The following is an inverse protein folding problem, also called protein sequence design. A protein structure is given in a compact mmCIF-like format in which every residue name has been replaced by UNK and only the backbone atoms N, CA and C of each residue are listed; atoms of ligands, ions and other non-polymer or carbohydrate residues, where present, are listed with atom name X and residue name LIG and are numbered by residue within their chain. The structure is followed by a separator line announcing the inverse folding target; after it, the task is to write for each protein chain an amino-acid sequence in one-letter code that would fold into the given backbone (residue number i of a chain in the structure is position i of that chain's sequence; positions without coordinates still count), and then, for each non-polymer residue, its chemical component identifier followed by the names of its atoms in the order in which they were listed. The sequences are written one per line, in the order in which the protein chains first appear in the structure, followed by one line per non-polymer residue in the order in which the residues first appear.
data_IF_652004140540
#
_entry.id   IF_652004140540
#
_cell.length_a   1.000
_cell.length_b   1.000
_cell.length_c   1.000
_cell.angle_alpha   90.00
_cell.angle_beta   90.00
_cell.angle_gamma   90.00
#
_symmetry.space_group_name_H-M   'P 1'
#
loop_
_entity.id
_entity.type
_entity.pdbx_description
1 polymer ?
#
# COMPACT_ATOMS: atom_id res chain seq x y z
N UNK A 1 32.21 1.19 -33.59
CA UNK A 1 30.33 1.84 -33.11
C UNK A 1 30.55 1.18 -32.04
N UNK A 2 30.56 1.84 -30.81
CA UNK A 2 29.86 0.93 -29.61
C UNK A 2 28.61 0.03 -29.35
N UNK A 3 28.61 -0.72 -28.98
CA UNK A 3 27.52 -2.13 -28.84
C UNK A 3 26.91 -1.55 -27.13
N UNK A 4 25.57 -1.12 -27.30
CA UNK A 4 24.84 -0.43 -26.44
C UNK A 4 24.90 -1.38 -25.31
N UNK A 5 25.45 -1.37 -24.14
CA UNK A 5 25.32 -2.49 -22.39
C UNK A 5 23.79 -1.92 -22.31
N UNK A 6 23.65 -3.17 -21.99
CA UNK A 6 21.86 -3.11 -21.81
C UNK A 6 21.41 -3.31 -20.21
N UNK A 7 20.59 -2.85 -19.18
CA UNK A 7 20.51 -2.44 -17.90
C UNK A 7 20.66 -4.01 -17.14
N UNK A 8 20.87 -5.00 -17.75
CA UNK A 8 21.11 -6.82 -17.05
C UNK A 8 22.30 -6.38 -16.84
N UNK A 9 23.86 -5.78 -17.67
CA UNK A 9 24.94 -5.47 -17.15
C UNK A 9 25.74 -5.18 -16.34
N UNK A 10 24.65 -3.96 -15.58
CA UNK A 10 25.37 -3.12 -15.08
C UNK A 10 24.93 -3.56 -12.93
N UNK A 11 24.46 -4.84 -13.15
CA UNK A 11 24.11 -5.78 -11.31
C UNK A 11 25.26 -6.58 -11.08
N UNK A 12 26.44 -6.40 -11.77
CA UNK A 12 27.33 -7.26 -11.00
C UNK A 12 28.24 -6.00 -10.93
N UNK A 13 29.30 -5.71 -9.65
CA UNK A 13 30.09 -5.10 -8.84
C UNK A 13 29.34 -4.14 -7.74
N UNK A 14 29.38 -4.12 -6.99
CA UNK A 14 29.51 -3.20 -5.89
C UNK A 14 29.31 -4.01 -4.70
N UNK A 15 30.25 -4.12 -3.64
CA UNK A 15 30.26 -5.12 -2.62
C UNK A 15 30.95 -5.98 -2.19
N UNK A 16 32.26 -5.62 -2.06
CA UNK A 16 33.50 -6.78 -1.54
C UNK A 16 33.51 -6.24 0.15
N UNK A 17 33.65 -7.83 0.36
CA UNK A 17 34.30 -8.17 1.46
C UNK A 17 33.78 -8.12 3.24
N UNK A 18 33.68 -8.96 3.84
CA UNK A 18 34.21 -8.99 5.22
C UNK A 18 33.91 -10.87 5.55
N UNK A 19 34.70 -11.40 5.03
CA UNK A 19 35.47 -13.24 6.19
C UNK A 19 35.45 -12.28 7.27
N UNK A 20 34.87 -12.69 8.21
CA UNK A 20 34.93 -13.20 9.25
C UNK A 20 34.76 -14.46 9.95
N UNK A 21 35.65 -15.52 9.81
CA UNK A 21 34.75 -16.79 10.31
C UNK A 21 35.17 -16.59 11.89
N UNK A 22 33.77 -16.33 12.72
CA UNK A 22 33.91 -16.64 13.96
C UNK A 22 33.59 -18.17 14.56
N UNK A 23 34.24 -19.26 14.44
CA UNK A 23 33.70 -20.12 15.78
C UNK A 23 33.09 -20.25 16.67
N UNK A 24 32.16 -20.24 16.82
CA UNK A 24 31.79 -19.87 18.04
C UNK A 24 30.47 -20.40 19.07
N UNK A 25 30.27 -21.56 18.99
CA UNK A 25 29.03 -22.12 19.52
C UNK A 25 28.29 -21.35 20.55
N UNK A 26 26.92 -21.01 20.84
CA UNK A 26 26.42 -21.39 21.68
C UNK A 26 24.86 -21.85 21.36
N UNK A 27 23.84 -22.71 21.75
CA UNK A 27 22.91 -23.13 20.94
C UNK A 27 21.16 -22.67 21.30
N UNK A 28 20.60 -22.18 20.35
CA UNK A 28 19.38 -22.08 20.40
C UNK A 28 18.93 -21.83 18.99
N UNK A 29 18.41 -23.15 17.88
CA UNK A 29 17.11 -23.24 16.76
C UNK A 29 17.32 -22.53 16.37
N UNK A 30 18.14 -22.23 15.13
CA UNK A 30 18.52 -21.70 14.20
C UNK A 30 17.17 -22.05 13.38
N UNK A 31 16.51 -21.11 12.65
CA UNK A 31 15.32 -21.16 11.84
C UNK A 31 15.68 -20.84 10.82
N UNK A 32 16.46 -21.47 9.65
CA UNK A 32 16.98 -21.65 8.51
C UNK A 32 15.77 -21.33 7.61
N UNK A 33 14.53 -21.56 7.76
CA UNK A 33 13.31 -21.35 7.00
C UNK A 33 12.75 -19.41 6.82
N UNK A 34 13.79 -18.88 7.50
CA UNK A 34 13.40 -17.03 7.33
C UNK A 34 14.22 -16.62 5.71
N UNK A 35 14.66 -17.29 5.29
CA UNK A 35 15.38 -17.03 4.09
C UNK A 35 14.55 -17.53 2.53
N UNK A 36 13.58 -17.63 2.37
CA UNK A 36 12.96 -18.18 1.58
C UNK A 36 11.73 -17.05 0.62
N UNK A 37 11.84 -15.50 0.62
CA UNK A 37 11.28 -15.09 0.37
C UNK A 37 12.19 -14.91 -0.97
N UNK A 38 11.12 -15.39 -2.26
CA UNK A 38 11.25 -15.01 -3.76
C UNK A 38 11.22 -13.64 -4.17
N UNK A 39 11.55 -14.17 -5.14
CA UNK A 39 12.03 -12.53 -6.50
C UNK A 39 11.02 -11.36 -6.12
N UNK A 40 9.64 -11.19 -5.87
CA UNK A 40 8.59 -10.50 -5.67
C UNK A 40 8.36 -10.46 -4.04
N UNK A 41 8.38 -10.45 -3.11
CA UNK A 41 7.89 -10.25 -2.20
C UNK A 41 6.66 -9.01 -1.59
N UNK A 42 6.42 -7.98 -2.67
CA UNK A 42 5.75 -7.43 -2.55
C UNK A 42 4.21 -7.57 -2.16
N UNK A 43 3.27 -6.78 -1.25
CA UNK A 43 2.35 -6.53 -1.00
C UNK A 43 1.75 -5.84 -0.96
N UNK A 44 1.47 -4.85 -2.42
CA UNK A 44 1.90 -3.53 -2.47
C UNK A 44 0.35 -2.49 -2.18
N UNK A 45 -1.12 -3.27 -1.74
CA UNK A 45 -2.13 -2.72 -1.36
C UNK A 45 -2.90 -3.68 -0.54
N UNK A 46 -3.95 -3.11 0.25
CA UNK A 46 -4.88 -3.62 0.81
C UNK A 46 -5.25 -5.25 0.11
N UNK A 47 -5.49 -6.42 0.21
CA UNK A 47 -6.44 -7.25 -0.33
C UNK A 47 -5.44 -7.59 -1.92
N UNK A 48 -4.05 -7.44 -1.96
CA UNK A 48 -2.72 -7.75 -2.88
C UNK A 48 -3.00 -7.28 -4.17
N UNK A 49 -4.32 -7.06 -4.66
CA UNK A 49 -4.48 -6.77 -6.20
C UNK A 49 -6.00 -5.42 -5.90
N UNK A 50 -6.02 -4.90 -7.36
CA UNK A 50 -6.83 -4.21 -7.06
C UNK A 50 -8.38 -5.56 -6.83
N UNK A 51 -8.64 -6.57 -7.21
CA UNK A 51 -9.63 -7.29 -7.08
C UNK A 51 -9.91 -7.44 -5.58
N UNK A 52 -8.74 -7.50 -4.90
CA UNK A 52 -8.49 -7.70 -2.95
C UNK A 52 -8.59 -8.95 -3.10
N UNK A 53 -8.20 -10.02 -3.88
CA UNK A 53 -8.08 -11.49 -4.22
C UNK A 53 -7.47 -11.88 -2.88
N UNK A 54 -6.33 -11.08 -2.41
CA UNK A 54 -5.77 -11.81 -1.15
C UNK A 54 -5.01 -12.85 -1.35
N UNK A 55 -4.79 -12.85 -2.53
CA UNK A 55 -3.99 -14.31 -3.19
C UNK A 55 -2.69 -13.69 -3.96
N UNK A 56 -1.82 -14.26 -3.13
CA UNK A 56 -0.04 -13.59 -3.63
C UNK A 56 0.53 -15.47 -4.65
N UNK A 57 -0.08 -15.30 -5.99
CA UNK A 57 0.48 -16.66 -6.75
C UNK A 57 2.21 -16.99 -6.65
N UNK A 58 3.11 -15.89 -6.97
CA UNK A 58 4.12 -15.83 -6.78
C UNK A 58 5.06 -15.48 -5.53
N UNK A 59 4.16 -15.25 -4.67
CA UNK A 59 4.36 -15.61 -3.07
C UNK A 59 5.32 -16.37 -2.60
N UNK A 60 6.15 -16.86 -2.03
CA UNK A 60 6.84 -17.54 -0.95
C UNK A 60 6.46 -17.32 0.33
N UNK A 61 5.92 -18.11 1.28
CA UNK A 61 5.39 -17.79 2.59
C UNK A 61 6.14 -19.01 3.35
N UNK A 62 6.76 -18.81 3.70
CA UNK A 62 7.06 -19.34 5.45
C UNK A 62 6.42 -20.90 5.38
N UNK A 63 6.63 -22.56 4.93
CA UNK A 63 6.11 -24.00 4.90
C UNK A 63 6.45 -24.57 6.02
N UNK A 64 7.49 -24.43 6.87
CA UNK A 64 7.83 -24.77 8.21
C UNK A 64 7.46 -24.12 9.31
N UNK A 65 8.35 -24.00 10.36
CA UNK A 65 8.32 -24.01 11.65
C UNK A 65 8.59 -22.35 11.68
N UNK A 66 7.88 -21.17 11.98
CA UNK A 66 8.18 -19.36 12.15
C UNK A 66 9.13 -19.39 13.34
N UNK A 67 9.84 -18.44 13.01
CA UNK A 67 10.32 -17.15 14.12
C UNK A 67 9.95 -15.99 14.09
N UNK A 68 9.97 -15.22 15.15
CA UNK A 68 9.71 -13.59 15.16
C UNK A 68 11.11 -13.14 14.64
N UNK A 69 10.72 -12.06 13.75
CA UNK A 69 11.87 -11.49 13.42
C UNK A 69 12.04 -10.10 14.15
N UNK A 70 10.63 -9.17 14.20
CA UNK A 70 10.76 -8.12 14.78
C UNK A 70 9.74 -7.60 15.39
N UNK A 71 9.44 -6.51 15.96
CA UNK A 71 7.70 -6.19 16.63
C UNK A 71 7.62 -5.12 16.90
N UNK A 72 6.47 -3.98 15.99
CA UNK A 72 6.52 -3.02 16.25
C UNK A 72 5.18 -2.93 17.70
N UNK A 73 5.83 -2.16 18.43
CA UNK A 73 5.10 -2.19 19.47
C UNK A 73 4.37 -0.82 19.97
N UNK A 74 3.20 -0.82 20.33
CA UNK A 74 2.19 0.55 20.60
C UNK A 74 1.54 1.05 19.73
N UNK A 75 0.79 0.52 18.04
CA UNK A 75 0.24 0.86 17.69
C UNK A 75 -1.02 0.07 17.55
N UNK A 76 -2.43 0.70 17.33
CA UNK A 76 -3.79 0.03 16.78
C UNK A 76 -3.69 -0.12 15.72
N UNK A 77 -3.63 -1.17 14.85
CA UNK A 77 -3.33 -1.07 13.18
C UNK A 77 -4.99 -0.97 13.16
N UNK A 78 -5.30 -0.48 12.33
CA UNK A 78 -6.71 0.35 11.57
C UNK A 78 -7.21 -0.12 10.44
N UNK A 79 -6.05 -1.41 9.22
CA UNK A 79 -6.18 -2.19 7.88
C UNK A 79 -5.27 -3.04 8.00
N UNK A 80 -5.07 -3.56 6.95
CA UNK A 80 -3.84 -4.35 6.63
C UNK A 80 -3.08 -4.12 6.02
N UNK A 81 -1.38 -4.17 6.33
CA UNK A 81 -0.43 -3.68 5.98
C UNK A 81 -0.01 -3.83 5.29
N UNK A 82 0.14 -2.97 3.98
CA UNK A 82 1.72 -3.06 2.74
C UNK A 82 2.86 -3.58 2.62
N UNK A 83 3.30 -4.05 1.60
CA UNK A 83 4.83 -4.46 2.06
C UNK A 83 5.02 -4.16 0.69
N UNK A 84 5.75 -2.82 0.19
CA UNK A 84 6.92 -2.83 -0.59
C UNK A 84 8.09 -2.24 -1.02
N UNK A 85 8.92 -2.67 -1.84
CA UNK A 85 10.45 -1.90 -1.79
C UNK A 85 11.26 -2.22 -0.51
N UNK A 86 10.97 -2.69 0.23
CA UNK A 86 11.78 -3.10 1.23
C UNK A 86 11.12 -2.48 2.45
N UNK A 87 9.85 -2.08 2.76
CA UNK A 87 9.36 -1.42 3.92
C UNK A 87 8.31 -2.01 3.80
N UNK A 88 7.40 -1.88 5.07
CA UNK A 88 5.97 -2.13 5.50
C UNK A 88 5.50 -1.10 6.02
N UNK A 89 4.59 -0.72 5.29
CA UNK A 89 3.46 0.18 5.17
C UNK A 89 2.16 0.30 6.64
N UNK A 90 2.03 0.09 7.64
CA UNK A 90 1.41 -0.06 8.85
C UNK A 90 0.54 1.09 9.10
N UNK A 91 -0.88 1.00 8.38
CA UNK A 91 -1.95 1.94 8.94
C UNK A 91 -2.11 1.98 10.29
N UNK A 92 -1.96 2.76 11.29
CA UNK A 92 -2.49 3.08 12.64
C UNK A 92 -3.07 4.27 12.57
N UNK A 93 -4.46 3.92 13.33
CA UNK A 93 -5.60 4.96 13.87
C UNK A 93 -5.38 5.64 12.45
N UNK A 94 -5.38 6.87 12.34
CA UNK A 94 -5.60 7.80 11.15
C UNK A 94 -4.62 7.99 10.04
N UNK A 95 -3.34 7.51 10.29
CA UNK A 95 -1.65 7.90 10.65
C UNK A 95 -0.99 6.38 9.27
N UNK A 96 -0.02 6.91 9.11
CA UNK A 96 0.81 5.09 8.47
C UNK A 96 2.57 5.34 9.28
N UNK A 97 2.79 4.20 9.65
CA UNK A 97 4.20 4.29 9.80
C UNK A 97 4.91 4.14 8.90
N UNK A 98 5.73 3.52 8.40
CA UNK A 98 6.51 3.27 7.46
C UNK A 98 7.96 2.49 7.73
N UNK A 99 8.20 1.31 7.65
CA UNK A 99 9.11 0.21 9.06
C UNK A 99 9.71 -0.11 8.04
N UNK A 100 11.34 -0.67 8.21
CA UNK A 100 12.00 -1.73 7.00
C UNK A 100 11.62 -2.74 7.84
N UNK A 101 11.74 -3.52 6.61
CA UNK A 101 10.77 -5.12 6.45
C UNK A 101 11.75 -5.97 6.88
N UNK A 102 13.18 -5.89 7.03
CA UNK A 102 14.59 -6.33 7.45
C UNK A 102 14.84 -6.08 8.68
N UNK A 103 14.80 -5.06 9.39
CA UNK A 103 15.26 -4.59 10.88
C UNK A 103 13.69 -4.41 11.46
N UNK A 104 12.99 -3.58 11.10
CA UNK A 104 11.83 -3.80 11.94
C UNK A 104 11.79 -1.94 12.22
N UNK A 105 13.05 -1.01 11.57
CA UNK A 105 13.00 -0.06 12.07
C UNK A 105 12.00 1.11 11.67
N UNK A 106 12.00 1.81 12.32
CA UNK A 106 10.57 2.84 11.84
C UNK A 106 11.72 3.86 10.68
N UNK A 107 11.15 3.94 9.68
CA UNK A 107 11.97 5.15 8.76
C UNK A 107 11.04 6.27 8.54
N UNK A 108 10.19 6.29 8.78
CA UNK A 108 9.51 7.36 8.77
C UNK A 108 7.94 7.21 9.58
N UNK A 109 7.49 8.28 10.12
CA UNK A 109 6.05 8.46 10.47
C UNK A 109 6.08 9.93 10.32
N UNK A 110 4.41 10.35 9.67
CA UNK A 110 3.77 11.82 9.46
C UNK A 110 3.16 12.41 10.77
N UNK A 111 3.70 13.65 10.99
CA UNK A 111 2.67 13.78 12.36
C UNK A 111 1.19 13.71 11.63
N UNK A 112 0.68 13.36 13.43
CA UNK A 112 -0.64 12.93 13.08
C UNK A 112 -1.47 14.51 12.87
N UNK A 113 -1.85 15.22 11.77
CA UNK A 113 -2.49 16.19 11.18
C UNK A 113 -3.91 16.43 12.36
N UNK A 114 -3.73 17.96 12.36
CA UNK A 114 -5.56 18.13 13.19
C UNK A 114 -6.60 17.89 12.33
N UNK A 115 -6.03 17.74 10.98
CA UNK A 115 -7.41 16.88 10.08
C UNK A 115 -7.22 15.73 9.68
N UNK A 116 -6.52 14.60 9.64
CA UNK A 116 -6.05 13.46 10.36
C UNK A 116 -7.81 12.78 10.24
N UNK A 117 -8.31 12.12 9.49
CA UNK A 117 -9.30 11.48 9.54
C UNK A 117 -10.38 12.01 8.59
N UNK A 118 -10.16 13.02 7.78
CA UNK A 118 -11.61 13.52 7.01
C UNK A 118 -11.12 13.75 5.03
N UNK A 119 -10.12 12.54 5.14
CA UNK A 119 -9.69 12.19 3.52
C UNK A 119 -8.68 11.11 3.30
N UNK A 120 -8.75 10.70 2.07
CA UNK A 120 -6.96 10.50 1.29
C UNK A 120 -6.33 11.26 1.29
N UNK A 121 -5.01 10.30 1.96
CA UNK A 121 -3.60 11.31 1.37
C UNK A 121 -2.77 10.74 0.78
N UNK A 122 -1.77 11.14 -0.02
CA UNK A 122 -0.91 10.46 -0.87
C UNK A 122 0.47 11.20 -0.02
N UNK A 123 1.39 10.27 0.47
CA UNK A 123 2.45 10.14 0.88
C UNK A 123 3.36 9.89 0.08
N UNK A 124 4.76 10.71 0.08
CA UNK A 124 6.17 10.19 -0.48
C UNK A 124 6.69 9.12 0.26
N UNK A 125 6.60 8.04 -0.81
CA UNK A 125 7.40 6.63 -0.01
C UNK A 125 8.72 6.88 0.67
N UNK A 126 9.67 7.70 0.16
CA UNK A 126 10.79 7.89 0.94
C UNK A 126 11.11 8.80 2.12
N UNK A 127 10.06 9.14 2.48
CA UNK A 127 10.19 10.36 3.85
C UNK A 127 8.75 10.80 4.29
N UNK A 128 7.51 10.15 3.70
CA UNK A 128 6.47 10.04 4.56
C UNK A 128 5.57 11.87 4.07
N UNK A 129 6.50 12.63 2.98
CA UNK A 129 6.16 14.33 2.65
C UNK A 129 4.83 13.82 2.19
N UNK A 130 3.84 14.82 2.62
CA UNK A 130 2.62 14.56 1.44
C UNK A 130 2.80 15.32 0.15
N UNK A 131 2.51 14.34 -0.86
CA UNK A 131 2.30 15.14 -2.08
C UNK A 131 0.80 15.49 -2.24
N UNK A 132 -0.18 15.26 -2.10
CA UNK A 132 -1.70 15.78 -1.69
C UNK A 132 -2.76 14.96 -1.18
N UNK A 133 -3.66 16.11 -0.94
CA UNK A 133 -5.19 15.49 0.14
C UNK A 133 -6.25 15.59 -0.66
N UNK A 134 -6.93 14.69 -0.90
CA UNK A 134 -8.42 14.45 -1.28
C UNK A 134 -9.21 14.49 0.28
N UNK A 135 -10.16 15.49 0.34
CA UNK A 135 -11.42 14.98 1.00
C UNK A 135 -12.59 14.04 0.81
N UNK A 136 -12.64 13.04 1.72
CA UNK A 136 -13.51 11.88 0.86
C UNK A 136 -14.99 11.59 2.09
N UNK A 137 -14.83 12.92 3.04
CA UNK A 137 -15.85 12.51 4.20
C UNK A 137 -15.30 11.63 5.08
N UNK A 138 -16.30 11.10 6.22
CA UNK A 138 -16.22 10.67 6.89
C UNK A 138 -16.10 8.97 6.53
N UNK A 139 -15.45 8.04 6.51
CA UNK A 139 -15.74 6.40 6.26
C UNK A 139 -14.38 5.48 6.04
N UNK A 140 -13.98 4.81 7.03
CA UNK A 140 -13.27 3.72 6.44
C UNK A 140 -12.95 3.38 5.11
N UNK A 141 -12.64 3.64 4.18
CA UNK A 141 -12.83 2.64 2.99
C UNK A 141 -11.29 2.52 2.63
N UNK A 142 -11.32 1.18 2.25
CA UNK A 142 -9.42 1.38 1.57
C UNK A 142 -9.59 2.07 0.21
N UNK A 143 -8.47 2.33 -0.24
CA UNK A 143 -8.49 3.27 -1.61
C UNK A 143 -8.03 1.60 -2.56
N UNK A 144 -7.94 2.08 -3.63
CA UNK A 144 -7.98 0.78 -4.66
C UNK A 144 -7.12 1.30 -5.98
N UNK A 145 -5.98 1.26 -6.40
CA UNK A 145 -5.24 1.50 -7.52
C UNK A 145 -5.15 0.88 -8.88
N UNK A 146 -5.91 1.35 -9.47
CA UNK A 146 -5.59 0.76 -10.99
C UNK A 146 -5.12 1.65 -12.47
N UNK A 147 -3.71 1.32 -12.59
CA UNK A 147 -2.76 2.14 -13.68
C UNK A 147 -2.80 3.11 -12.84
N UNK A 148 -2.80 4.52 -13.65
CA UNK A 148 -3.12 5.52 -12.38
C UNK A 148 -3.92 6.28 -12.34
N UNK A 149 -4.96 5.49 -11.89
CA UNK A 149 -6.01 5.72 -11.01
C UNK A 149 -6.39 5.40 -9.74
N UNK A 150 -6.16 6.44 -8.76
CA UNK A 150 -6.96 5.69 -7.49
C UNK A 150 -8.41 5.76 -7.47
N UNK A 151 -9.03 5.10 -6.59
CA UNK A 151 -10.61 4.84 -6.60
C UNK A 151 -10.48 4.89 -4.82
N UNK A 152 -11.51 6.24 -4.43
CA UNK A 152 -11.48 6.18 -3.30
C UNK A 152 -13.40 5.96 -2.96
N UNK A 153 -13.89 5.53 -1.36
CA UNK A 153 -15.06 5.36 -1.29
C UNK A 153 -15.38 6.62 -0.06
N UNK A 154 -16.36 6.34 0.62
CA UNK A 154 -16.70 7.82 1.70
C UNK A 154 -18.31 8.22 1.22
N UNK A 155 -18.72 9.72 1.19
CA UNK A 155 -19.68 10.38 1.00
C UNK A 155 -20.03 9.91 -1.13
N UNK A 156 -18.76 9.48 -1.74
CA UNK A 156 -18.81 9.40 -2.78
C UNK A 156 -18.08 8.37 -3.19
N UNK A 157 -18.08 7.70 -4.55
CA UNK A 157 -16.84 7.29 -5.15
C UNK A 157 -16.10 8.30 -5.94
N UNK A 158 -14.86 8.14 -5.54
CA UNK A 158 -14.07 9.77 -6.23
C UNK A 158 -12.76 8.66 -7.10
N UNK A 159 -12.70 8.76 -8.35
CA UNK A 159 -11.78 8.19 -9.19
C UNK A 159 -10.64 9.44 -9.21
N UNK A 160 -9.21 9.46 -9.01
CA UNK A 160 -8.16 10.67 -9.15
C UNK A 160 -7.00 9.98 -9.66
N UNK A 161 -6.61 11.37 -10.35
CA UNK A 161 -4.96 10.82 -10.90
C UNK A 161 -4.25 10.66 -9.86
N UNK A 162 -3.35 9.87 -10.28
CA UNK A 162 -2.12 9.25 -8.84
C UNK A 162 -0.98 10.72 -9.29
N UNK A 163 -0.89 11.26 -10.55
CA UNK A 163 0.60 12.32 -10.91
C UNK A 163 -0.47 13.60 -10.53
N UNK A 164 -1.81 13.70 -10.79
CA UNK A 164 -2.27 15.15 -11.26
C UNK A 164 -2.78 16.29 -10.43
N UNK A 165 -1.96 16.06 -9.47
CA UNK A 165 -2.15 17.39 -8.73
C UNK A 165 -1.25 19.05 -9.26
N UNK A 166 -1.81 19.52 -9.67
CA UNK A 166 -0.52 20.70 -9.27
C UNK A 166 -2.04 21.71 -8.40
N UNK A 167 -1.39 21.55 -7.58
CA UNK A 167 -2.10 22.88 -6.65
C UNK A 167 -1.71 24.42 -7.02
N UNK A 168 -2.40 25.37 -7.26
CA UNK A 168 -2.40 26.67 -7.86
C UNK A 168 -3.31 27.21 -6.91
N UNK A 169 -2.70 27.97 -5.75
CA UNK A 169 -3.98 28.26 -4.61
C UNK A 169 -5.22 27.69 -4.31
N UNK A 170 -6.21 28.30 -4.31
CA UNK A 170 -7.61 27.50 -3.99
C UNK A 170 -8.20 26.50 -5.29
N UNK A 171 -7.31 26.78 -6.42
CA UNK A 171 -8.05 25.92 -7.52
C UNK A 171 -7.18 24.49 -7.55
N UNK A 172 -8.01 23.22 -7.89
CA UNK A 172 -7.79 21.97 -7.84
C UNK A 172 -7.70 21.34 -9.58
N UNK A 173 -6.96 21.86 -10.51
CA UNK A 173 -7.60 21.36 -11.95
C UNK A 173 -6.56 20.24 -12.65
N UNK A 174 -7.36 19.37 -13.37
CA UNK A 174 -6.71 17.81 -13.59
C UNK A 174 -7.16 16.71 -12.84
N UNK A 175 -7.41 16.67 -11.60
CA UNK A 175 -7.24 15.50 -10.80
C UNK A 175 -8.22 14.71 -10.64
N UNK A 176 -9.83 14.86 -10.80
CA UNK A 176 -10.40 14.28 -11.22
C UNK A 176 -11.39 13.61 -12.03
N UNK A 177 -11.00 12.35 -12.28
CA UNK A 177 -11.99 11.71 -13.04
C UNK A 177 -13.20 11.64 -13.38
N UNK A 178 -14.14 10.92 -12.56
CA UNK A 178 -15.49 10.95 -12.17
C UNK A 178 -15.53 11.02 -10.52
N UNK A 179 -17.04 11.20 -10.52
CA UNK A 179 -17.37 11.25 -8.91
C UNK A 179 -18.75 10.27 -9.29
N UNK A 180 -19.24 9.42 -8.47
CA UNK A 180 -20.62 8.77 -8.05
C UNK A 180 -20.89 8.94 -7.02
N UNK A 181 -22.32 9.08 -6.67
CA UNK A 181 -23.04 9.36 -5.47
C UNK A 181 -24.30 8.23 -5.10
N UNK A 182 -23.81 7.52 -4.42
CA UNK A 182 -24.53 6.64 -3.91
C UNK A 182 -25.84 7.31 -2.58
N UNK A 183 -26.82 6.58 -2.09
CA UNK A 183 -27.94 7.48 -0.81
C UNK A 183 -27.11 7.47 0.05
N UNK A 184 -26.47 6.70 0.67
CA UNK A 184 -25.88 6.90 2.06
C UNK A 184 -24.29 6.82 2.13
N UNK A 185 -23.83 6.74 0.72
CA UNK A 185 -22.27 6.49 0.76
C UNK A 185 -21.85 5.28 0.15
N UNK A 186 -20.50 5.05 -0.11
CA UNK A 186 -19.64 3.97 -0.91
C UNK A 186 -18.47 3.64 0.39
N UNK A 187 -18.71 2.16 0.68
CA UNK A 187 -18.36 1.08 1.67
C UNK A 187 -16.49 0.59 1.47
N UNK A 188 -16.97 -0.43 0.25
CA UNK A 188 -15.65 -1.07 -0.49
C UNK A 188 -15.52 -0.94 -1.99
N UNK A 189 -14.54 -0.91 -2.55
CA UNK A 189 -14.52 -0.85 -3.86
C UNK A 189 -13.36 -2.26 -4.20
N UNK A 190 -13.80 -2.28 -5.30
CA UNK A 190 -12.65 -3.54 -5.73
C UNK A 190 -12.94 -3.61 -7.51
N UNK A 191 -11.38 -3.41 -8.16
CA UNK A 191 -11.26 -2.90 -9.60
C UNK A 191 -10.63 -4.49 -10.38
N UNK A 192 -10.96 -4.99 -11.02
CA UNK A 192 -10.54 -5.79 -12.31
C UNK A 192 -11.21 -6.23 -13.20
N UNK A 193 -10.56 -6.77 -14.41
CA UNK A 193 -11.09 -7.19 -15.00
C UNK A 193 -11.85 -6.40 -16.38
N UNK A 194 -11.84 -5.04 -16.20
CA UNK A 194 -12.34 -3.89 -17.08
C UNK A 194 -13.37 -3.47 -16.24
N UNK A 195 -13.63 -3.69 -14.83
CA UNK A 195 -15.07 -4.01 -13.78
C UNK A 195 -14.51 -2.68 -12.75
N UNK A 196 -15.32 -1.98 -12.04
CA UNK A 196 -14.94 -1.43 -11.13
C UNK A 196 -16.60 -1.72 -10.25
N UNK A 197 -16.45 -2.42 -8.88
CA UNK A 197 -17.56 -3.10 -8.03
C UNK A 197 -17.30 -2.07 -6.53
N UNK A 198 -18.52 -1.44 -6.45
CA UNK A 198 -18.24 -0.79 -5.14
C UNK A 198 -19.65 -1.51 -4.64
N UNK A 199 -19.44 -1.63 -3.29
CA UNK A 199 -20.98 -1.51 -2.27
C UNK A 199 -21.31 -0.35 -1.93
N UNK A 200 -22.60 0.13 -1.85
CA UNK A 200 -22.81 1.30 -1.46
C UNK A 200 -24.26 1.29 -0.40
N UNK A 201 -24.44 2.15 0.40
CA UNK A 201 -25.53 1.92 1.51
C UNK A 201 -26.46 2.48 1.00
N UNK A 202 -27.64 1.84 1.00
CA UNK A 202 -29.17 1.93 0.23
C UNK A 202 -30.32 2.65 0.95
N UNK A 203 -30.59 3.51 0.55
CA UNK A 203 -31.86 4.29 1.38
C UNK A 203 -32.84 3.78 2.63
N UNK A 204 -33.21 2.17 1.77
CA UNK A 204 -33.52 1.18 3.10
C UNK A 204 -32.66 0.86 4.06
N UNK A 205 -31.56 1.24 4.49
CA UNK A 205 -30.93 0.99 5.47
C UNK A 205 -29.96 -0.12 5.29
N UNK A 206 -30.16 -0.97 3.77
CA UNK A 206 -29.73 -1.78 3.33
C UNK A 206 -28.35 -1.46 2.69
N UNK A 207 -27.91 -2.56 1.54
CA UNK A 207 -26.56 -2.53 1.06
C UNK A 207 -26.45 -2.88 -0.25
N UNK A 208 -26.33 -2.22 -0.97
CA UNK A 208 -26.13 -2.72 -2.56
C UNK A 208 -24.99 -2.78 -3.20
N UNK A 209 -24.34 -3.57 -4.36
CA UNK A 209 -23.72 -3.53 -5.31
C UNK A 209 -23.73 -2.92 -6.18
N UNK A 210 -22.99 -2.14 -7.01
CA UNK A 210 -22.71 -1.19 -8.12
C UNK A 210 -21.73 -1.67 -8.75
N UNK A 211 -21.61 -1.85 -10.38
CA UNK A 211 -21.32 -2.44 -11.64
C UNK A 211 -21.09 -1.15 -11.86
N UNK A 212 -19.36 -0.78 -12.10
CA UNK A 212 -19.47 0.25 -13.65
C UNK A 212 -18.16 0.18 -14.35
N UNK A 213 -18.33 0.09 -16.06
CA UNK A 213 -17.75 -0.28 -16.95
C UNK A 213 -17.13 0.60 -17.44
N UNK A 214 -15.81 0.58 -17.72
CA UNK A 214 -14.99 2.11 -18.90
C UNK A 214 -16.23 2.73 -19.96
N UNK A 215 -16.52 3.42 -20.05
CA UNK A 215 -17.18 4.11 -21.01
C UNK A 215 -16.14 4.35 -22.53
#
# INVERSE_FOLDING_TARGET
MPSTVSRRDVLRVCGALSLCAVSGCLSNGSNEAAVEAGDDPSWRSFGHDAANTNYAPDGTAPTGGVAERWRLRGERLSAQAAIADGAVYAPVMTTVVAVDAESGDVLWSPDPDEDAGRGTVALDAAGGQRRWTLETGTGDTNPVVVGETVYTGGERLTATRLRGRVSVGPFRVGARRFAYRGSDGVLHVSGGEGLLVASVSADDGGSALVAFESA
#
